data_IF_097687408842
#
_entry.id   IF_097687408842
#
_cell.length_a   1.000
_cell.length_b   1.000
_cell.length_c   1.000
_cell.angle_alpha   90.00
_cell.angle_beta   90.00
_cell.angle_gamma   90.00
#
_symmetry.space_group_name_H-M   'P 1'
#
loop_
_entity.id
_entity.type
_entity.pdbx_description
1 polymer ?
#
# COMPACT_ATOMS: atom_id res chain seq x y z
N UNK A 1 -20.77 -15.90 9.44
CA UNK A 1 -19.62 -15.24 8.87
C UNK A 1 -19.76 -14.62 7.46
N UNK A 2 -19.74 -13.13 7.37
CA UNK A 2 -19.71 -12.44 6.22
C UNK A 2 -18.68 -12.40 5.52
N UNK A 3 -18.06 -12.55 4.44
CA UNK A 3 -17.14 -11.98 3.85
C UNK A 3 -16.81 -10.73 2.80
N UNK A 4 -16.37 -9.34 3.25
CA UNK A 4 -16.28 -8.79 2.15
C UNK A 4 -15.10 -7.97 1.42
N UNK A 5 -15.29 -8.15 0.20
CA UNK A 5 -14.19 -7.78 -0.61
C UNK A 5 -14.25 -6.36 -0.98
N UNK A 6 -12.95 -5.37 -1.03
CA UNK A 6 -13.05 -4.46 -1.82
C UNK A 6 -11.81 -4.05 -2.29
N UNK A 7 -11.81 -3.77 -4.03
CA UNK A 7 -10.95 -4.27 -4.98
C UNK A 7 -9.86 -2.49 -4.79
N UNK A 8 -9.15 -2.53 -5.87
CA UNK A 8 -7.85 -1.56 -5.95
C UNK A 8 -9.18 -0.08 -6.12
N UNK A 9 -9.92 0.12 -7.07
CA UNK A 9 -10.55 0.99 -6.67
C UNK A 9 -11.34 1.35 -6.14
N UNK A 10 -12.04 0.52 -5.48
CA UNK A 10 -12.96 0.88 -4.07
C UNK A 10 -11.86 1.53 -3.27
N UNK A 11 -10.47 1.04 -3.03
CA UNK A 11 -9.70 1.37 -1.91
C UNK A 11 -8.64 2.58 -2.34
N UNK A 12 -9.06 3.07 -3.52
CA UNK A 12 -8.03 4.01 -3.81
C UNK A 12 -8.25 5.24 -4.60
N UNK A 13 -9.09 6.30 -2.98
CA UNK A 13 -9.45 7.10 -2.57
C UNK A 13 -9.88 7.48 -1.19
N UNK A 14 -9.38 8.55 -0.78
CA UNK A 14 -9.81 8.64 0.81
C UNK A 14 -11.05 8.67 1.07
N UNK A 15 -11.77 8.90 0.15
CA UNK A 15 -13.61 9.62 0.33
C UNK A 15 -14.30 7.78 0.31
N UNK A 16 -13.53 7.20 -0.43
CA UNK A 16 -14.17 5.63 -0.71
C UNK A 16 -13.75 4.67 0.56
N UNK A 17 -12.42 5.22 1.68
CA UNK A 17 -12.10 4.37 2.67
C UNK A 17 -13.63 4.45 3.62
N UNK A 18 -14.02 5.72 3.37
CA UNK A 18 -15.02 6.57 4.71
C UNK A 18 -16.46 5.83 4.74
N UNK A 19 -16.59 5.53 2.94
CA UNK A 19 -18.19 4.62 3.00
C UNK A 19 -17.85 3.17 3.36
N UNK A 20 -16.09 2.46 2.64
CA UNK A 20 -16.00 1.38 3.26
C UNK A 20 -16.50 1.25 4.73
N UNK A 21 -15.89 2.11 5.59
CA UNK A 21 -16.20 2.26 7.01
C UNK A 21 -17.68 1.99 7.56
N UNK A 22 -18.47 2.63 6.82
CA UNK A 22 -19.64 2.95 7.20
C UNK A 22 -20.37 1.68 6.42
N UNK A 23 -19.99 0.97 5.40
CA UNK A 23 -20.31 -0.27 5.28
C UNK A 23 -20.07 -1.17 6.43
N UNK A 24 -19.03 -1.57 7.02
CA UNK A 24 -18.37 -2.48 7.66
C UNK A 24 -19.15 -2.61 9.37
N UNK A 25 -19.23 -0.88 9.42
CA UNK A 25 -20.31 -0.75 11.14
C UNK A 25 -21.66 -1.05 10.76
N UNK A 26 -22.33 -0.60 9.65
CA UNK A 26 -23.79 -1.46 9.70
C UNK A 26 -23.22 -2.85 9.28
N UNK A 27 -22.50 -3.52 9.04
CA UNK A 27 -22.47 -4.99 9.19
C UNK A 27 -22.61 -5.47 10.97
N UNK A 28 -21.52 -4.89 11.47
CA UNK A 28 -21.27 -4.79 13.42
C UNK A 28 -22.49 -4.37 13.63
N UNK A 29 -23.50 -3.52 13.45
CA UNK A 29 -24.60 -2.98 14.29
C UNK A 29 -25.56 -3.89 14.35
N UNK A 30 -25.99 -4.93 13.07
CA UNK A 30 -26.47 -6.04 12.91
C UNK A 30 -26.32 -7.35 13.49
N UNK A 31 -25.42 -7.22 14.95
CA UNK A 31 -24.99 -8.44 14.80
C UNK A 31 -23.68 -9.33 14.00
N UNK A 32 -23.48 -8.71 12.96
CA UNK A 32 -22.22 -9.75 11.98
C UNK A 32 -21.06 -9.43 12.65
N UNK A 33 -20.39 -10.30 12.27
CA UNK A 33 -18.64 -10.45 12.52
C UNK A 33 -18.35 -10.66 11.12
N UNK A 34 -18.10 -9.49 10.36
CA UNK A 34 -17.32 -9.32 8.87
C UNK A 34 -16.13 -9.40 9.00
N UNK A 35 -15.52 -10.67 7.90
CA UNK A 35 -14.31 -10.52 7.73
C UNK A 35 -14.24 -9.47 6.48
N UNK A 36 -12.83 -8.92 6.38
CA UNK A 36 -12.61 -7.78 5.62
C UNK A 36 -11.50 -7.90 4.84
N UNK A 37 -11.43 -7.85 3.52
CA UNK A 37 -10.38 -8.42 2.44
C UNK A 37 -10.11 -7.57 1.43
N UNK A 38 -8.68 -6.59 1.70
CA UNK A 38 -7.95 -5.61 0.76
C UNK A 38 -7.45 -6.17 -0.41
N UNK A 39 -7.83 -5.55 -1.56
CA UNK A 39 -6.91 -5.23 -2.72
C UNK A 39 -6.03 -4.03 -2.52
N UNK A 40 -4.62 -3.92 -2.67
CA UNK A 40 -3.77 -2.83 -2.64
C UNK A 40 -4.17 -1.82 -3.38
N UNK A 41 -4.51 -0.25 -3.16
CA UNK A 41 -4.79 0.69 -3.96
C UNK A 41 -4.65 0.80 -5.23
N UNK A 42 -5.42 1.35 -6.27
CA UNK A 42 -5.68 1.65 -7.77
C UNK A 42 -4.34 1.72 -7.70
N UNK A 43 -3.70 1.07 -8.78
CA UNK A 43 -1.94 1.40 -9.38
C UNK A 43 -1.06 0.81 -8.89
N UNK A 44 -1.29 0.63 -7.05
CA UNK A 44 -0.24 0.53 -6.47
C UNK A 44 1.01 -0.85 -7.28
N UNK A 45 0.04 -1.69 -6.81
CA UNK A 45 0.96 -2.88 -6.87
C UNK A 45 1.42 -3.28 -8.75
N UNK A 46 1.12 -2.20 -9.52
CA UNK A 46 2.03 -1.81 -11.08
C UNK A 46 2.66 -1.22 -10.63
N UNK A 47 2.85 0.15 -10.11
CA UNK A 47 4.06 0.54 -9.11
C UNK A 47 5.06 -0.18 -8.42
N UNK A 48 4.58 -1.39 -8.00
CA UNK A 48 5.71 -2.22 -6.79
C UNK A 48 6.30 -2.84 -8.61
N UNK A 49 5.41 -3.29 -9.34
CA UNK A 49 6.30 -4.09 -10.63
C UNK A 49 6.99 -2.95 -11.31
N UNK A 50 7.12 -1.64 -11.31
CA UNK A 50 7.47 -0.67 -11.96
C UNK A 50 8.99 -0.75 -11.59
N UNK A 51 8.76 -0.37 -10.02
CA UNK A 51 10.10 0.10 -9.24
C UNK A 51 10.89 -1.36 -9.28
N UNK A 52 10.57 -2.57 -8.95
CA UNK A 52 11.72 -4.11 -9.11
C UNK A 52 12.04 -3.96 -10.47
N UNK A 53 11.11 -3.53 -11.43
CA UNK A 53 11.95 -3.55 -12.76
C UNK A 53 12.87 -2.52 -13.15
N UNK A 54 12.52 -1.91 -12.72
CA UNK A 54 13.67 -0.70 -12.86
C UNK A 54 14.52 -0.83 -12.03
N UNK A 55 15.06 -1.03 -10.39
CA UNK A 55 16.31 -1.50 -9.88
C UNK A 55 16.67 -2.19 -10.20
N UNK A 56 15.76 -3.90 -10.91
CA UNK A 56 16.92 -4.44 -11.93
C UNK A 56 17.85 -3.95 -13.17
N UNK A 57 16.92 -3.48 -13.67
CA UNK A 57 17.87 -2.75 -14.67
C UNK A 57 19.10 -1.43 -14.31
N UNK A 58 19.59 -1.39 -13.22
CA UNK A 58 19.81 -0.24 -12.27
C UNK A 58 19.72 1.07 -13.04
N UNK A 59 18.29 1.19 -13.42
CA UNK A 59 18.13 2.52 -13.45
C UNK A 59 17.09 3.17 -12.05
N UNK A 60 18.13 4.17 -11.76
CA UNK A 60 17.88 5.59 -10.65
C UNK A 60 16.16 6.17 -10.67
N UNK A 61 15.86 6.08 -11.90
CA UNK A 61 14.43 6.60 -11.60
C UNK A 61 13.10 5.74 -10.72
N UNK A 62 13.81 4.22 -10.27
CA UNK A 62 12.99 3.33 -9.03
C UNK A 62 13.05 4.04 -7.56
N UNK A 63 13.68 4.99 -7.29
CA UNK A 63 13.85 6.13 -6.71
C UNK A 63 12.83 6.75 -6.18
N UNK A 64 12.51 7.57 -7.26
CA UNK A 64 11.43 8.35 -7.81
C UNK A 64 10.38 8.16 -7.23
N UNK A 65 9.90 6.99 -8.25
CA UNK A 65 8.93 5.72 -7.68
C UNK A 65 8.24 5.70 -6.61
N UNK A 66 9.61 5.46 -5.43
CA UNK A 66 9.20 4.76 -4.03
C UNK A 66 8.80 6.28 -3.21
N UNK A 67 9.64 7.42 -3.64
CA UNK A 67 8.92 8.59 -3.19
C UNK A 67 7.61 8.88 -3.37
N UNK A 68 7.12 8.46 -4.63
CA UNK A 68 5.58 9.16 -5.09
C UNK A 68 4.37 7.84 -4.36
N UNK A 69 4.93 6.73 -4.05
CA UNK A 69 4.62 5.67 -3.15
C UNK A 69 3.86 6.21 -2.09
N UNK A 70 5.46 6.59 -1.34
CA UNK A 70 5.08 7.35 0.43
C UNK A 70 4.21 8.13 0.09
N UNK A 71 4.69 9.11 -0.75
CA UNK A 71 3.98 10.22 -0.82
C UNK A 71 2.17 10.08 -0.42
N UNK A 72 1.66 9.45 -1.25
CA UNK A 72 0.44 9.18 -1.85
C UNK A 72 0.17 8.49 -0.61
N UNK A 73 0.76 7.74 -0.16
CA UNK A 73 -0.07 7.33 1.19
C UNK A 73 0.06 7.72 2.38
N UNK A 74 1.13 8.74 2.66
CA UNK A 74 0.46 9.61 3.40
C UNK A 74 -0.04 10.67 3.47
N UNK A 75 -0.37 10.96 2.47
CA UNK A 75 -1.48 11.50 2.01
C UNK A 75 -3.18 11.37 2.36
N UNK A 76 -3.45 10.12 1.96
CA UNK A 76 -4.36 9.60 2.43
C UNK A 76 -4.27 9.55 4.06
N UNK A 77 -3.32 9.02 4.79
CA UNK A 77 -3.24 9.55 6.47
C UNK A 77 -4.17 10.31 7.09
N UNK A 78 -3.33 11.65 5.89
CA UNK A 78 -3.36 13.04 6.85
C UNK A 78 -5.17 13.33 5.86
N UNK A 79 -5.21 12.83 5.01
CA UNK A 79 -6.78 13.23 4.65
C UNK A 79 -7.91 12.24 5.75
N UNK A 80 -7.51 11.63 6.32
CA UNK A 80 -8.46 10.34 7.17
C UNK A 80 -8.30 10.87 8.25
N UNK A 81 -7.26 10.87 9.17
CA UNK A 81 -7.18 11.34 9.77
C UNK A 81 -6.59 12.17 11.05
N UNK A 82 -6.79 12.78 12.17
CA UNK A 82 -6.32 13.96 12.88
C UNK A 82 -5.15 13.98 13.36
N UNK A 83 -4.45 15.13 13.12
CA UNK A 83 -2.93 15.18 13.80
C UNK A 83 -2.79 14.32 14.56
N UNK A 84 -2.99 14.06 15.81
CA UNK A 84 -3.03 13.10 16.85
C UNK A 84 -2.85 11.84 16.50
N UNK A 85 -3.03 11.28 15.79
CA UNK A 85 -3.13 9.83 15.04
C UNK A 85 -2.29 9.68 13.72
N UNK A 86 -1.99 11.01 12.82
CA UNK A 86 -1.44 10.67 12.24
C UNK A 86 0.33 10.17 11.86
N UNK A 87 0.82 10.27 13.07
CA UNK A 87 2.26 10.12 13.35
C UNK A 87 2.80 9.01 13.34
N UNK A 88 1.66 8.02 13.96
CA UNK A 88 1.96 6.61 14.75
C UNK A 88 1.95 5.66 13.33
N UNK A 89 0.52 6.63 12.22
CA UNK A 89 0.53 5.40 10.72
C UNK A 89 1.60 5.89 9.96
N UNK A 90 2.07 7.00 10.21
CA UNK A 90 3.13 7.32 8.82
C UNK A 90 4.15 7.19 9.34
N UNK A 91 4.63 6.42 10.76
CA UNK A 91 6.05 6.12 11.09
C UNK A 91 5.76 4.01 10.88
N UNK A 92 4.49 3.48 10.57
CA UNK A 92 4.74 2.42 10.50
C UNK A 92 4.44 2.20 8.83
N UNK A 93 3.82 3.59 8.22
CA UNK A 93 4.05 3.42 6.55
C UNK A 93 5.19 3.64 6.22
N UNK A 94 6.29 4.39 6.63
CA UNK A 94 7.69 4.87 6.52
C UNK A 94 8.56 3.53 6.84
N UNK A 95 8.44 2.73 7.79
CA UNK A 95 8.87 1.42 8.12
C UNK A 95 8.68 0.66 7.20
N UNK A 96 7.72 0.19 6.69
CA UNK A 96 7.15 -0.61 5.20
C UNK A 96 8.19 -0.10 4.04
N UNK A 97 8.00 1.30 3.58
CA UNK A 97 8.45 1.75 2.64
C UNK A 97 10.32 1.46 2.68
N UNK A 98 10.98 1.82 3.67
CA UNK A 98 12.25 1.55 4.09
C UNK A 98 12.48 0.05 3.70
N UNK A 99 11.80 -0.64 4.48
CA UNK A 99 11.89 -2.55 3.86
C UNK A 99 11.74 -2.51 2.64
N UNK A 100 10.64 -2.04 2.18
CA UNK A 100 10.78 -2.59 0.36
C UNK A 100 12.13 -1.71 -0.17
N UNK A 101 12.32 -0.73 0.10
CA UNK A 101 13.66 0.24 -0.38
C UNK A 101 15.05 -0.62 -0.26
N UNK A 102 15.23 -1.23 0.56
CA UNK A 102 16.45 -1.89 1.29
C UNK A 102 16.12 -3.26 0.27
N UNK A 103 15.09 -3.96 0.33
CA UNK A 103 14.90 -5.43 -1.20
C UNK A 103 15.32 -4.84 -2.23
N UNK A 104 14.73 -3.47 -3.04
CA UNK A 104 14.90 -2.56 -4.22
C UNK A 104 16.34 -2.61 -4.16
N UNK A 105 17.11 -2.01 -2.99
CA UNK A 105 18.27 -1.76 -3.41
C UNK A 105 19.20 -2.78 -3.62
N UNK A 106 18.64 -4.18 -2.67
CA UNK A 106 19.29 -5.31 -3.10
C UNK A 106 19.65 -5.86 -4.37
N UNK A 107 18.14 -5.47 -5.17
CA UNK A 107 18.04 -5.50 -6.38
C UNK A 107 18.35 -5.18 -7.75
N UNK A 108 18.75 -3.59 -7.03
CA UNK A 108 19.54 -2.66 -7.77
C UNK A 108 20.63 -3.49 -7.83
N UNK A 109 21.50 -3.72 -6.50
CA UNK A 109 23.29 -4.06 -6.73
C UNK A 109 22.94 -4.89 -7.44
N UNK A 110 22.75 -6.19 -7.03
CA UNK A 110 22.76 -7.89 -8.20
C UNK A 110 22.40 -7.39 -9.33
N UNK A 111 21.47 -7.19 -10.20
CA UNK A 111 21.12 -6.61 -11.14
C UNK A 111 19.79 -7.70 -11.82
N UNK A 112 19.40 -8.92 -10.76
CA UNK A 112 18.49 -9.88 -10.39
C UNK A 112 16.97 -9.59 -10.00
N UNK A 113 16.36 -10.14 -10.69
CA UNK A 113 14.84 -10.11 -9.94
C UNK A 113 14.48 -11.39 -10.23
N UNK A 114 14.32 -12.12 -8.90
CA UNK A 114 14.09 -13.35 -8.84
C UNK A 114 12.22 -13.85 -8.52
N UNK A 115 11.42 -14.41 -8.80
CA UNK A 115 10.43 -14.90 -8.95
C UNK A 115 9.83 -14.72 -6.98
N UNK A 116 10.87 -15.05 -6.30
CA UNK A 116 10.70 -14.59 -5.00
C UNK A 116 10.92 -13.09 -4.36
N UNK A 117 11.32 -12.82 -5.09
CA UNK A 117 12.10 -11.34 -4.29
C UNK A 117 10.92 -10.23 -4.98
N UNK A 118 10.03 -11.04 -6.76
CA UNK A 118 9.15 -10.15 -6.87
C UNK A 118 7.88 -10.34 -6.08
N UNK A 119 7.21 -11.59 -5.44
CA UNK A 119 6.41 -11.75 -4.65
C UNK A 119 6.40 -11.42 -3.33
N UNK A 120 7.78 -11.09 -2.65
CA UNK A 120 8.01 -10.25 -1.31
C UNK A 120 7.78 -9.04 -1.63
N UNK A 121 7.88 -8.30 -2.95
CA UNK A 121 7.51 -6.77 -3.18
C UNK A 121 6.25 -6.86 -3.46
N UNK A 122 5.30 -7.66 -3.72
CA UNK A 122 3.75 -6.91 -3.69
C UNK A 122 3.10 -8.00 -3.13
#
# INVERSE_FOLDING_TARGET
MKILKFGGTSVGKPENLKIIYAILEREIVKGTEPAAVFSAFSGVTNQLIDISRLAAKKDLAYRNLLVKLRLRHIQFVETLFPPSEQKNIATEIDTLINELQEIVHGIYLLKELSDRSKDLIM
#
